data_IF_024868003287
#
_entry.id   IF_024868003287
#
_cell.length_a   1.000
_cell.length_b   1.000
_cell.length_c   1.000
_cell.angle_alpha   90.00
_cell.angle_beta   90.00
_cell.angle_gamma   90.00
#
_symmetry.space_group_name_H-M   'P 1'
#
loop_
_entity.id
_entity.type
_entity.pdbx_description
1 polymer ?
#
# COMPACT_ATOMS: atom_id res chain seq x y z
N UNK A 1 -2.18 -11.55 -15.03
CA UNK A 1 -2.20 -10.56 -13.85
C UNK A 1 -0.94 -10.82 -13.65
N UNK A 2 0.27 -9.98 -13.68
CA UNK A 2 1.29 -9.81 -12.68
C UNK A 2 1.22 -10.03 -11.42
N UNK A 3 2.60 -10.44 -10.78
CA UNK A 3 2.37 -10.60 -9.43
C UNK A 3 2.52 -9.75 -8.49
N UNK A 4 1.56 -9.63 -7.37
CA UNK A 4 1.74 -8.37 -6.62
C UNK A 4 2.87 -8.09 -5.87
N UNK A 5 3.65 -7.31 -5.98
CA UNK A 5 4.97 -6.74 -5.53
C UNK A 5 4.18 -6.54 -3.69
N UNK A 6 5.23 -6.80 -2.76
CA UNK A 6 4.82 -6.73 -1.11
C UNK A 6 5.96 -5.78 -1.13
N UNK A 7 5.17 -4.27 -0.73
CA UNK A 7 6.19 -3.14 -0.11
C UNK A 7 6.39 -2.92 1.14
N UNK A 8 5.37 -3.66 1.90
CA UNK A 8 4.85 -3.13 2.99
C UNK A 8 4.06 -4.33 4.01
N UNK A 9 4.63 -4.50 5.42
CA UNK A 9 4.61 -5.45 6.33
C UNK A 9 4.37 -5.08 7.45
N UNK A 10 3.89 -5.11 8.27
CA UNK A 10 3.34 -4.80 9.87
C UNK A 10 2.58 -5.68 10.91
N UNK A 11 2.65 -5.81 11.78
CA UNK A 11 2.01 -6.22 12.80
C UNK A 11 1.27 -5.00 14.21
N UNK A 12 -0.11 -5.21 14.37
CA UNK A 12 -0.59 -4.00 15.42
C UNK A 12 -1.82 -4.89 15.95
N UNK A 13 -1.81 -4.42 17.61
CA UNK A 13 -2.74 -4.69 17.90
C UNK A 13 -4.43 -4.06 17.77
N UNK A 14 -5.01 -4.36 17.57
CA UNK A 14 -6.84 -4.43 17.64
C UNK A 14 -7.40 -3.64 18.88
N UNK A 15 -6.76 -5.11 20.17
CA UNK A 15 -6.84 -4.95 21.41
C UNK A 15 -6.35 -5.55 21.99
N UNK A 16 -6.47 -6.28 23.29
CA UNK A 16 -6.08 -6.45 24.07
C UNK A 16 -5.79 -7.53 23.53
N UNK A 17 -6.79 -9.40 23.35
CA UNK A 17 -6.39 -10.29 23.03
C UNK A 17 -6.25 -10.61 21.49
N UNK A 18 -6.09 -9.22 20.42
CA UNK A 18 -6.45 -9.29 18.96
C UNK A 18 -5.09 -8.73 18.89
N UNK A 19 -4.31 -9.10 18.12
CA UNK A 19 -3.03 -8.48 16.78
C UNK A 19 -3.57 -8.73 15.01
N UNK A 20 -3.55 -8.24 14.37
CA UNK A 20 -3.67 -7.96 13.06
C UNK A 20 -2.33 -7.99 12.25
N UNK A 21 -2.26 -8.41 11.11
CA UNK A 21 -0.85 -7.85 10.48
C UNK A 21 -1.64 -7.31 9.22
N UNK A 22 -1.17 -6.84 8.97
CA UNK A 22 -0.97 -5.58 7.55
C UNK A 22 0.11 -5.66 5.91
N UNK A 23 -0.45 -6.06 5.03
CA UNK A 23 0.68 -6.19 4.23
C UNK A 23 0.34 -5.35 3.57
N UNK A 24 0.80 -4.17 2.04
CA UNK A 24 0.93 -3.05 1.42
C UNK A 24 1.38 -3.69 0.38
N UNK A 25 0.57 -4.12 -0.88
CA UNK A 25 1.28 -4.67 -2.02
C UNK A 25 0.81 -3.60 -3.51
N UNK A 26 1.47 -4.11 -4.73
CA UNK A 26 1.94 -3.22 -5.53
C UNK A 26 1.20 -4.06 -6.78
N UNK A 27 0.25 -3.91 -7.78
CA UNK A 27 -0.38 -4.77 -8.50
C UNK A 27 0.04 -3.74 -9.83
N UNK A 28 0.12 -4.26 -10.58
CA UNK A 28 0.61 -3.58 -12.16
C UNK A 28 -0.87 -4.32 -12.87
N UNK A 29 -1.75 -3.33 -13.17
CA UNK A 29 -3.39 -3.53 -13.62
C UNK A 29 -3.49 -3.26 -15.44
N UNK A 30 -2.80 -2.63 -15.29
CA UNK A 30 -2.10 -1.44 -16.90
C UNK A 30 -1.20 -0.72 -17.29
N UNK A 31 -1.15 -0.71 -18.18
CA UNK A 31 0.54 0.06 -18.79
C UNK A 31 1.34 1.00 -17.52
N UNK A 32 0.13 2.30 -17.49
CA UNK A 32 0.09 3.42 -16.98
C UNK A 32 -0.50 3.34 -15.70
N UNK A 33 -1.25 2.24 -14.97
CA UNK A 33 -1.86 2.14 -13.74
C UNK A 33 -1.85 0.88 -13.09
N UNK A 34 -1.06 1.40 -11.42
CA UNK A 34 -0.61 0.71 -10.71
C UNK A 34 -2.12 0.50 -9.56
N UNK A 35 -2.03 -0.59 -9.08
CA UNK A 35 -3.17 -0.66 -7.54
C UNK A 35 -2.24 -0.88 -6.56
N UNK A 36 -2.64 0.12 -5.62
CA UNK A 36 -1.59 -0.13 -3.97
C UNK A 36 -2.95 -0.70 -3.19
N UNK A 37 -2.81 -2.06 -3.36
CA UNK A 37 -3.81 -2.63 -1.82
C UNK A 37 -2.88 -2.94 -0.27
N UNK A 38 -4.26 -2.70 0.13
CA UNK A 38 -3.48 -3.05 1.62
C UNK A 38 -4.67 -4.12 1.92
N UNK A 39 -4.69 -5.04 2.95
CA UNK A 39 -4.86 -5.89 3.03
C UNK A 39 -4.51 -6.34 4.86
N UNK A 40 -5.54 -6.28 5.69
CA UNK A 40 -5.60 -6.22 7.10
C UNK A 40 -6.35 -7.83 7.42
N UNK A 41 -5.52 -8.60 8.40
CA UNK A 41 -5.82 -9.88 8.73
C UNK A 41 -5.73 -10.16 9.71
N UNK A 42 -6.45 -10.53 10.27
CA UNK A 42 -6.66 -10.97 11.67
C UNK A 42 -6.64 -12.47 12.33
N UNK A 43 -6.39 -12.75 13.02
CA UNK A 43 -5.96 -13.60 13.81
C UNK A 43 -7.48 -14.26 13.75
N UNK A 44 -8.00 -13.78 13.87
CA UNK A 44 -9.41 -14.78 14.11
C UNK A 44 -10.42 -14.65 12.74
N UNK A 45 -10.08 -13.96 11.44
CA UNK A 45 -10.39 -13.74 10.32
C UNK A 45 -9.43 -13.35 9.20
N UNK A 46 -10.07 -14.78 8.48
CA UNK A 46 -8.75 -14.80 7.26
C UNK A 46 -8.45 -13.61 6.13
N UNK A 47 -9.43 -12.54 6.24
CA UNK A 47 -9.02 -11.24 5.97
C UNK A 47 -9.72 -10.08 6.52
N UNK A 48 -9.56 -9.36 7.39
CA UNK A 48 -10.51 -8.43 8.14
C UNK A 48 -10.57 -7.04 7.35
N UNK A 49 -10.04 -6.55 6.70
CA UNK A 49 -10.13 -5.67 6.00
C UNK A 49 -9.30 -5.81 4.49
N UNK A 50 -9.89 -5.12 3.46
CA UNK A 50 -9.05 -4.77 1.76
C UNK A 50 -9.04 -3.03 1.46
N UNK A 51 -8.27 -2.57 1.44
CA UNK A 51 -8.56 -1.37 0.95
C UNK A 51 -7.51 -1.47 -0.63
N UNK A 52 -8.11 -1.26 -1.30
CA UNK A 52 -7.74 -0.97 -2.82
C UNK A 52 -7.69 0.49 -3.79
N UNK A 53 -6.38 1.40 -4.12
CA UNK A 53 -6.47 2.93 -4.96
C UNK A 53 -5.58 2.38 -6.35
N UNK A 54 -6.16 2.56 -7.07
CA UNK A 54 -5.59 2.82 -8.70
C UNK A 54 -4.93 4.17 -8.82
N UNK A 55 -3.53 3.96 -8.98
CA UNK A 55 -2.73 5.45 -9.15
C UNK A 55 -2.26 5.29 -10.91
N UNK A 56 -3.06 6.37 -11.49
CA UNK A 56 -2.07 6.21 -13.18
C UNK A 56 -0.73 6.94 -12.65
N UNK A 57 0.09 6.76 -14.12
CA UNK A 57 1.49 7.26 -13.73
C UNK A 57 1.86 8.33 -13.47
N UNK A 58 0.65 9.59 -13.80
CA UNK A 58 0.80 11.00 -13.81
C UNK A 58 0.45 11.55 -12.48
N UNK A 59 -0.51 10.81 -11.97
CA UNK A 59 -0.66 10.89 -10.36
C UNK A 59 0.20 10.21 -9.35
N UNK A 60 0.74 9.25 -10.02
CA UNK A 60 2.09 9.43 -9.16
C UNK A 60 3.33 10.14 -9.11
N UNK A 61 3.60 10.94 -10.32
CA UNK A 61 4.59 12.14 -10.33
C UNK A 61 4.54 13.10 -9.46
N UNK A 62 2.68 13.49 -9.41
CA UNK A 62 2.04 14.59 -8.62
C UNK A 62 2.32 14.14 -7.51
N UNK A 63 2.08 13.25 -6.76
CA UNK A 63 2.02 12.47 -5.20
C UNK A 63 3.47 12.68 -5.04
N UNK A 64 4.88 11.93 -5.78
CA UNK A 64 6.08 12.18 -5.64
C UNK A 64 6.83 13.27 -5.67
N UNK A 65 5.91 14.80 -6.29
CA UNK A 65 6.42 15.99 -6.16
C UNK A 65 5.77 16.48 -4.53
N UNK A 66 4.50 16.16 -4.28
CA UNK A 66 3.80 16.46 -3.21
C UNK A 66 4.80 16.28 -2.00
N UNK A 67 5.12 14.62 -1.91
CA UNK A 67 5.95 14.42 -1.06
C UNK A 67 7.09 14.74 -0.98
N UNK A 68 8.19 15.39 -2.26
CA UNK A 68 8.73 15.95 -1.67
C UNK A 68 8.89 17.72 -1.74
N UNK A 69 8.12 17.94 -1.98
CA UNK A 69 7.67 19.64 -1.77
C UNK A 69 7.10 20.32 -0.48
N UNK A 70 6.24 19.14 0.14
CA UNK A 70 5.25 19.28 1.39
C UNK A 70 6.16 18.35 2.65
N UNK A 71 6.52 17.39 2.71
CA UNK A 71 6.87 16.90 3.42
C UNK A 71 8.48 16.72 3.62
N UNK A 72 9.27 16.96 2.77
CA UNK A 72 10.53 16.93 2.49
C UNK A 72 11.47 15.89 2.36
N UNK A 73 10.55 15.08 1.56
CA UNK A 73 11.34 13.60 1.25
C UNK A 73 11.94 13.60 -0.06
N UNK A 74 13.61 14.00 0.38
CA UNK A 74 14.20 13.81 -0.44
C UNK A 74 14.66 12.84 -0.92
N UNK A 75 14.49 11.03 -0.61
CA UNK A 75 15.29 10.03 -0.92
C UNK A 75 14.11 9.46 -1.67
N UNK A 76 12.76 9.73 -2.28
CA UNK A 76 12.27 9.06 -3.22
C UNK A 76 12.35 9.34 -4.28
N UNK A 77 12.34 8.00 -5.15
CA UNK A 77 12.85 7.68 -6.31
C UNK A 77 14.28 8.42 -6.75
N UNK A 78 15.13 7.38 -6.22
CA UNK A 78 16.98 8.03 -7.20
C UNK A 78 16.75 7.19 -8.64
#
# INVERSE_FOLDING_TARGET
MEEPILIGKDKFKISEDETARRELRVIKVHDDVIQIQEEVHGIIALVGASSSVNIKKEELKNLIKVAKEKFGWTDICE
#
